data_IF_887474465476
#
_entry.id   IF_887474465476
#
_cell.length_a   1.000
_cell.length_b   1.000
_cell.length_c   1.000
_cell.angle_alpha   90.00
_cell.angle_beta   90.00
_cell.angle_gamma   90.00
#
_symmetry.space_group_name_H-M   'P 1'
#
loop_
_entity.id
_entity.type
_entity.pdbx_description
1 polymer ?
#
# COMPACT_ATOMS: atom_id res chain seq x y z
N UNK A 1 53.51 -23.94 -15.46
CA UNK A 1 52.98 -25.45 -15.16
C UNK A 1 52.00 -24.89 -14.74
N UNK A 2 50.27 -24.70 -14.95
CA UNK A 2 50.05 -24.00 -16.40
C UNK A 2 48.64 -23.86 -16.26
N UNK A 3 48.12 -22.83 -17.14
CA UNK A 3 46.77 -22.44 -17.04
C UNK A 3 45.74 -23.32 -16.80
N UNK A 4 44.70 -22.75 -16.88
CA UNK A 4 43.18 -23.33 -16.49
C UNK A 4 42.33 -23.92 -17.78
N UNK A 5 40.93 -24.83 -17.57
CA UNK A 5 40.21 -25.21 -18.94
C UNK A 5 38.97 -24.55 -18.44
N UNK A 6 38.60 -23.30 -19.05
CA UNK A 6 38.11 -23.29 -20.60
C UNK A 6 36.59 -23.08 -20.21
N UNK A 7 36.11 -21.59 -20.65
CA UNK A 7 34.37 -21.41 -20.92
C UNK A 7 33.71 -22.48 -22.02
N UNK A 8 32.53 -22.86 -21.73
CA UNK A 8 31.41 -23.22 -22.56
C UNK A 8 30.58 -22.07 -22.53
N UNK A 9 29.81 -22.18 -23.60
CA UNK A 9 28.85 -20.91 -24.06
C UNK A 9 27.27 -21.33 -23.53
N UNK A 10 26.33 -20.72 -22.99
CA UNK A 10 24.87 -21.27 -23.76
C UNK A 10 24.85 -19.63 -23.62
N UNK A 11 24.61 -19.08 -25.38
CA UNK A 11 23.57 -18.19 -25.81
C UNK A 11 22.28 -18.87 -25.71
N UNK A 12 21.07 -18.34 -25.27
CA UNK A 12 19.93 -18.20 -25.60
C UNK A 12 18.97 -17.08 -25.10
N UNK A 13 18.72 -16.44 -25.85
CA UNK A 13 17.17 -15.90 -26.51
C UNK A 13 16.45 -14.83 -25.61
N UNK A 14 16.87 -13.87 -26.35
CA UNK A 14 15.71 -12.55 -26.23
C UNK A 14 14.90 -12.78 -26.09
N UNK A 15 13.75 -12.70 -24.98
CA UNK A 15 12.25 -13.07 -25.29
C UNK A 15 11.65 -11.33 -25.53
N UNK A 16 11.62 -10.84 -26.52
CA UNK A 16 11.15 -9.14 -26.65
C UNK A 16 9.35 -9.56 -25.75
N UNK A 17 10.05 -8.59 -24.91
CA UNK A 17 8.39 -8.23 -24.03
C UNK A 17 8.24 -6.97 -24.09
N UNK A 18 7.16 -6.89 -24.55
CA UNK A 18 6.14 -5.83 -24.93
C UNK A 18 6.31 -4.43 -24.51
N UNK A 19 5.87 -3.09 -24.86
CA UNK A 19 5.99 -1.84 -23.95
C UNK A 19 4.60 -1.94 -23.04
N UNK A 20 5.32 -2.19 -21.90
CA UNK A 20 3.75 -1.65 -20.98
C UNK A 20 3.39 -0.45 -20.81
N UNK A 21 2.05 -0.32 -21.35
CA UNK A 21 1.18 0.75 -21.62
C UNK A 21 1.02 1.32 -20.06
N UNK A 22 1.25 2.58 -19.90
CA UNK A 22 0.95 3.49 -19.10
C UNK A 22 -0.34 3.64 -19.22
N UNK A 23 -0.94 4.39 -17.97
CA UNK A 23 -2.10 4.71 -17.65
C UNK A 23 -3.32 3.80 -17.16
N UNK A 24 -3.32 3.47 -15.94
CA UNK A 24 -4.45 3.23 -15.22
C UNK A 24 -4.33 2.71 -13.78
N UNK A 25 -3.22 2.79 -13.32
CA UNK A 25 -2.64 2.22 -11.81
C UNK A 25 -3.22 3.33 -10.97
N UNK A 26 -3.34 4.70 -10.89
CA UNK A 26 -3.75 5.47 -9.65
C UNK A 26 -5.12 5.41 -8.90
N UNK A 27 -6.06 5.05 -9.80
CA UNK A 27 -7.62 4.62 -9.45
C UNK A 27 -7.54 3.28 -8.22
N UNK A 28 -6.65 2.68 -8.37
CA UNK A 28 -6.93 1.48 -7.94
C UNK A 28 -6.34 1.11 -6.00
N UNK A 29 -5.32 2.11 -5.32
CA UNK A 29 -4.75 2.24 -4.65
C UNK A 29 -6.01 2.80 -3.20
N UNK A 30 -6.91 3.66 -3.57
CA UNK A 30 -8.31 4.44 -2.73
C UNK A 30 -9.20 2.77 -2.67
N UNK A 31 -8.79 1.96 -3.24
CA UNK A 31 -9.80 0.49 -3.04
C UNK A 31 -8.94 -0.23 -1.91
N UNK A 32 -8.07 0.08 -1.78
CA UNK A 32 -6.51 -0.95 -0.48
C UNK A 32 -7.35 -1.06 0.19
N UNK A 33 -7.51 0.40 0.88
CA UNK A 33 -7.79 0.71 2.40
C UNK A 33 -8.92 0.09 2.96
N UNK A 34 -9.82 -0.60 1.70
CA UNK A 34 -10.84 -1.42 2.01
C UNK A 34 -11.01 -2.75 1.72
N UNK A 35 -9.66 -3.88 1.96
CA UNK A 35 -10.15 -5.38 2.43
C UNK A 35 -9.63 -5.70 3.67
N UNK A 36 -10.67 -4.98 4.75
CA UNK A 36 -10.37 -6.18 6.24
C UNK A 36 -11.75 -6.35 6.42
N UNK A 37 -12.93 -5.74 5.33
CA UNK A 37 -14.45 -5.83 5.72
C UNK A 37 -14.44 -7.16 4.45
N UNK A 38 -14.62 -8.05 5.21
CA UNK A 38 -16.26 -9.16 4.46
C UNK A 38 -15.07 -10.36 3.59
N UNK A 39 -15.60 -11.93 4.03
CA UNK A 39 -17.01 -12.38 3.02
C UNK A 39 -17.91 -12.57 3.51
N UNK A 40 -19.15 -11.87 3.28
CA UNK A 40 -20.35 -12.23 3.57
C UNK A 40 -21.64 -11.25 3.87
N UNK A 41 -21.91 -11.44 2.47
CA UNK A 41 -23.30 -10.35 2.04
C UNK A 41 -23.11 -8.85 1.99
N UNK A 42 -23.17 -9.17 0.45
CA UNK A 42 -23.46 -7.93 -0.38
C UNK A 42 -24.92 -8.40 -0.53
N UNK A 43 -25.63 -7.99 -0.03
CA UNK A 43 -26.42 -7.68 -0.69
C UNK A 43 -27.37 -6.36 0.40
N UNK A 44 -26.65 -4.63 0.23
CA UNK A 44 -27.37 -3.93 1.37
C UNK A 44 -26.48 -2.66 0.50
N UNK A 45 -25.68 -2.50 0.10
CA UNK A 45 -24.95 -1.55 -0.32
C UNK A 45 -25.79 -0.15 -0.95
N UNK A 46 -26.91 -0.32 -1.34
CA UNK A 46 -27.98 0.79 -1.50
C UNK A 46 -28.91 1.32 -0.43
N UNK A 47 -29.06 0.39 0.39
CA UNK A 47 -29.91 1.38 1.47
C UNK A 47 -28.95 1.68 2.60
N UNK A 48 -28.64 2.90 2.31
CA UNK A 48 -28.26 3.97 3.43
C UNK A 48 -29.83 4.22 4.31
N UNK A 49 -29.90 3.44 5.46
CA UNK A 49 -31.00 3.29 6.51
C UNK A 49 -31.17 5.42 6.54
N UNK A 50 -32.01 5.71 5.79
CA UNK A 50 -32.30 6.96 5.80
C UNK A 50 -32.59 7.93 7.70
N UNK A 51 -32.98 6.95 8.32
CA UNK A 51 -33.15 6.81 9.85
C UNK A 51 -31.82 6.68 10.66
N UNK A 52 -31.17 6.82 10.26
CA UNK A 52 -29.85 6.78 10.98
C UNK A 52 -29.55 7.70 11.25
N UNK A 53 -29.25 8.11 12.66
CA UNK A 53 -28.97 9.11 13.21
C UNK A 53 -27.75 10.39 12.95
N UNK A 54 -28.25 11.18 12.55
CA UNK A 54 -27.14 12.58 11.71
C UNK A 54 -26.09 12.58 13.13
N UNK A 55 -24.61 12.88 12.80
CA UNK A 55 -23.65 13.04 12.98
C UNK A 55 -23.96 14.23 14.27
N UNK A 56 -23.32 14.43 15.51
CA UNK A 56 -23.45 15.70 15.87
C UNK A 56 -22.24 17.00 15.13
N UNK A 57 -23.39 18.18 15.11
CA UNK A 57 -23.01 19.05 14.67
C UNK A 57 -22.49 20.02 15.49
N UNK A 58 -21.22 20.53 15.42
CA UNK A 58 -20.14 21.61 16.30
C UNK A 58 -18.60 21.43 16.57
N UNK A 59 -17.83 20.19 15.97
CA UNK A 59 -17.01 20.48 16.02
C UNK A 59 -16.64 19.62 14.82
N UNK A 60 -15.79 19.81 13.62
CA UNK A 60 -15.55 19.26 12.17
C UNK A 60 -15.47 17.74 12.16
N UNK A 61 -15.97 17.68 10.83
CA UNK A 61 -16.31 16.46 10.42
C UNK A 61 -15.77 15.57 10.27
N UNK A 62 -14.25 15.82 10.33
CA UNK A 62 -12.62 15.22 10.41
C UNK A 62 -12.83 14.33 12.07
N UNK A 63 -12.53 15.29 13.04
CA UNK A 63 -13.00 14.90 14.40
C UNK A 63 -13.73 14.09 14.57
N UNK A 64 -14.49 13.62 14.60
CA UNK A 64 -16.36 12.72 14.50
C UNK A 64 -15.69 11.81 13.53
N UNK A 65 -14.84 12.02 12.64
CA UNK A 65 -14.55 10.70 11.50
C UNK A 65 -13.86 10.05 12.34
N UNK A 66 -12.66 10.74 12.58
CA UNK A 66 -11.53 10.18 13.46
C UNK A 66 -11.72 9.49 14.70
N UNK A 67 -12.66 9.85 15.13
CA UNK A 67 -13.14 9.25 16.41
C UNK A 67 -13.84 8.05 16.48
N UNK A 68 -14.85 8.12 15.60
CA UNK A 68 -15.58 6.95 15.28
C UNK A 68 -14.44 5.62 14.69
N UNK A 69 -13.47 5.64 13.88
CA UNK A 69 -12.72 5.10 13.07
C UNK A 69 -11.70 4.72 14.05
N UNK A 70 -11.49 5.20 15.50
CA UNK A 70 -10.80 4.96 16.50
C UNK A 70 -11.20 4.29 17.28
N UNK A 71 -12.43 4.93 17.57
CA UNK A 71 -13.68 3.28 18.89
C UNK A 71 -13.44 2.35 18.45
N UNK A 72 -14.21 2.13 16.80
CA UNK A 72 -14.35 0.77 16.26
C UNK A 72 -12.93 0.25 15.85
N UNK A 73 -11.64 0.58 16.05
CA UNK A 73 -10.28 0.12 16.02
C UNK A 73 -9.56 -0.12 17.16
N UNK A 74 -9.60 0.23 18.45
CA UNK A 74 -9.65 0.26 19.77
C UNK A 74 -10.63 -1.02 20.34
N UNK A 75 -11.40 -1.11 19.61
CA UNK A 75 -12.60 -2.18 20.38
C UNK A 75 -12.23 -3.47 19.72
N UNK A 76 -11.57 -3.54 18.29
CA UNK A 76 -11.67 -4.54 17.52
C UNK A 76 -11.05 -6.03 18.52
N UNK A 77 -11.66 -6.99 18.55
CA UNK A 77 -11.12 -8.35 19.02
C UNK A 77 -11.94 -8.23 20.38
N UNK A 78 -12.58 -7.26 21.01
CA UNK A 78 -13.19 -7.19 22.24
C UNK A 78 -14.93 -7.68 21.87
N UNK A 79 -15.56 -8.62 22.55
CA UNK A 79 -16.33 -9.16 22.90
C UNK A 79 -17.68 -8.66 23.23
N UNK A 80 -19.01 -8.50 23.36
CA UNK A 80 -19.92 -8.23 24.47
C UNK A 80 -19.81 -8.73 25.40
N UNK A 81 -19.73 -10.20 25.49
CA UNK A 81 -19.38 -10.85 26.70
C UNK A 81 -18.60 -10.99 27.55
N UNK A 82 -17.53 -10.40 26.90
CA UNK A 82 -16.29 -10.16 27.44
C UNK A 82 -16.26 -8.82 28.21
N UNK A 83 -16.52 -7.83 27.54
CA UNK A 83 -17.17 -6.02 27.79
C UNK A 83 -17.77 -6.72 29.52
N UNK A 84 -18.87 -7.28 29.29
CA UNK A 84 -19.59 -7.00 30.41
C UNK A 84 -18.43 -8.02 31.84
N UNK A 85 -17.95 -8.92 31.17
CA UNK A 85 -17.03 -9.60 32.49
C UNK A 85 -16.38 -7.97 32.94
N UNK A 86 -15.79 -7.32 32.17
CA UNK A 86 -14.88 -6.44 32.67
C UNK A 86 -15.47 -5.41 33.45
N UNK A 87 -16.57 -4.93 32.97
CA UNK A 87 -17.90 -4.24 33.94
C UNK A 87 -18.62 -4.94 34.05
N UNK A 88 -19.10 -5.42 35.13
CA UNK A 88 -20.31 -6.23 35.59
C UNK A 88 -21.34 -5.09 36.20
N UNK A 89 -20.91 -4.14 36.80
CA UNK A 89 -21.87 -2.93 36.91
C UNK A 89 -22.64 -1.95 36.47
N UNK A 90 -21.62 -1.62 35.50
CA UNK A 90 -22.35 -1.12 33.80
C UNK A 90 -22.84 -1.68 32.66
N UNK A 91 -22.48 -3.12 32.89
CA UNK A 91 -23.29 -4.36 32.36
C UNK A 91 -25.02 -3.97 32.55
N UNK A 92 -25.59 -3.54 33.98
CA UNK A 92 -26.71 -3.16 34.09
C UNK A 92 -28.01 -2.16 33.40
N UNK A 93 -26.92 -1.35 32.70
CA UNK A 93 -27.37 0.13 31.82
C UNK A 93 -27.09 -0.85 30.35
N UNK A 94 -27.93 -0.38 29.31
CA UNK A 94 -27.91 -0.59 28.04
C UNK A 94 -27.37 0.27 27.70
N UNK A 95 -25.99 -0.27 26.55
CA UNK A 95 -25.15 0.13 25.84
C UNK A 95 -25.69 1.41 25.52
N UNK A 96 -24.86 2.53 25.39
CA UNK A 96 -25.29 4.16 24.94
C UNK A 96 -25.90 4.03 23.53
N UNK A 97 -26.82 4.11 22.77
CA UNK A 97 -27.26 4.33 21.39
C UNK A 97 -26.85 5.92 20.83
N UNK A 98 -25.82 6.17 19.96
CA UNK A 98 -25.66 7.13 19.40
C UNK A 98 -24.49 6.99 18.85
N UNK A 99 -23.73 7.90 18.27
CA UNK A 99 -22.66 8.08 17.20
C UNK A 99 -21.42 8.98 17.90
N UNK A 100 -21.61 9.56 19.40
CA UNK A 100 -20.67 10.07 20.28
C UNK A 100 -20.31 8.51 21.26
N UNK A 101 -18.88 8.52 21.37
CA UNK A 101 -18.57 7.65 22.04
C UNK A 101 -19.12 8.03 23.71
N UNK A 102 -19.42 7.44 24.34
CA UNK A 102 -19.39 7.44 25.79
C UNK A 102 -17.99 7.91 26.63
N UNK A 103 -16.54 7.90 25.99
CA UNK A 103 -16.08 8.06 27.02
C UNK A 103 -14.91 9.07 26.05
N UNK A 104 -13.91 9.69 26.40
CA UNK A 104 -12.82 9.84 25.91
C UNK A 104 -11.77 8.75 25.52
N UNK A 105 -12.05 8.32 24.20
CA UNK A 105 -11.18 7.09 24.08
C UNK A 105 -9.79 7.47 23.94
N UNK A 106 -9.12 8.77 23.78
CA UNK A 106 -7.44 9.30 23.96
C UNK A 106 -7.22 9.64 25.53
N UNK A 107 -8.33 9.43 26.39
CA UNK A 107 -7.63 9.58 27.80
C UNK A 107 -7.58 8.53 28.54
N UNK A 108 -7.27 7.09 27.50
CA UNK A 108 -7.03 5.61 27.62
C UNK A 108 -5.50 5.64 27.34
N UNK A 109 -4.88 6.34 26.66
CA UNK A 109 -3.68 5.86 26.10
C UNK A 109 -2.35 6.71 27.65
N UNK A 110 -3.50 7.59 28.58
CA UNK A 110 -2.24 8.29 29.64
C UNK A 110 -2.03 7.37 30.83
N UNK A 111 -0.68 7.30 30.97
CA UNK A 111 -0.21 6.81 31.55
C UNK A 111 -1.13 7.15 33.18
N UNK A 112 -1.23 8.73 33.54
CA UNK A 112 -1.62 8.79 34.85
C UNK A 112 -3.15 7.98 35.40
N UNK A 113 -3.92 7.91 34.38
CA UNK A 113 -5.73 7.39 34.31
C UNK A 113 -5.49 5.97 34.55
N UNK A 114 -3.71 5.52 33.91
CA UNK A 114 -3.93 3.89 34.13
C UNK A 114 -3.13 3.31 35.24
N UNK A 115 -2.38 4.02 36.01
CA UNK A 115 -1.78 3.66 37.24
C UNK A 115 -2.78 4.25 38.14
N UNK A 116 -3.11 5.46 38.40
CA UNK A 116 -4.01 6.18 39.11
C UNK A 116 -5.52 5.42 39.48
N UNK A 117 -5.81 4.91 38.59
CA UNK A 117 -7.15 4.39 38.76
C UNK A 117 -6.72 3.26 37.76
N UNK A 118 -6.69 1.77 37.87
CA UNK A 118 -6.77 0.65 36.76
C UNK A 118 -7.95 0.25 36.56
N UNK A 119 -8.44 0.17 37.54
CA UNK A 119 -10.15 -0.33 37.68
C UNK A 119 -11.17 0.54 36.96
N UNK A 120 -11.00 1.85 36.94
CA UNK A 120 -12.30 2.83 36.28
C UNK A 120 -11.38 3.09 34.92
N UNK A 121 -9.63 2.27 34.69
CA UNK A 121 -9.63 2.99 33.16
C UNK A 121 -10.38 1.26 32.59
N UNK A 122 -10.41 0.16 33.35
CA UNK A 122 -10.82 -1.03 32.88
C UNK A 122 -11.88 -1.06 32.64
N UNK A 123 -13.04 -0.52 33.37
CA UNK A 123 -14.80 0.09 32.96
C UNK A 123 -14.83 0.78 32.00
N UNK A 124 -14.19 1.77 32.22
CA UNK A 124 -14.00 2.94 30.99
C UNK A 124 -14.06 2.16 28.97
N UNK A 125 -12.93 1.24 29.28
CA UNK A 125 -12.90 0.44 28.08
C UNK A 125 -13.81 -0.16 28.16
N UNK A 126 -14.32 -0.86 28.67
CA UNK A 126 -15.49 -1.95 28.82
C UNK A 126 -16.55 -1.28 28.50
N UNK A 127 -17.08 -0.20 28.64
CA UNK A 127 -18.25 0.47 27.85
C UNK A 127 -17.73 0.78 26.75
N UNK A 128 -16.68 1.50 26.31
CA UNK A 128 -16.15 1.92 25.32
C UNK A 128 -16.28 0.74 24.13
N UNK A 129 -16.02 -0.84 24.74
CA UNK A 129 -15.93 -2.18 23.59
C UNK A 129 -17.46 -2.00 23.56
N UNK A 130 -18.88 -2.26 24.23
CA UNK A 130 -19.80 -2.46 24.59
C UNK A 130 -20.56 -1.57 23.39
N UNK A 131 -20.27 0.11 23.49
CA UNK A 131 -20.94 0.99 22.35
C UNK A 131 -20.05 0.71 20.86
N UNK A 132 -18.79 0.42 21.27
CA UNK A 132 -18.55 -0.04 19.72
C UNK A 132 -19.83 -0.96 18.89
N UNK A 133 -19.17 -2.25 19.54
CA UNK A 133 -20.32 -3.26 19.69
C UNK A 133 -21.61 -3.23 19.17
N UNK A 134 -22.42 -2.66 19.98
CA UNK A 134 -23.82 -2.35 19.94
C UNK A 134 -23.94 -1.56 18.91
N UNK A 135 -23.21 -0.30 18.32
CA UNK A 135 -23.27 0.42 17.18
C UNK A 135 -22.44 0.15 15.92
N UNK A 136 -21.98 -1.03 15.93
CA UNK A 136 -20.68 -1.11 14.90
C UNK A 136 -21.61 -0.80 13.45
N UNK A 137 -22.68 -1.55 12.71
CA UNK A 137 -23.00 -0.72 11.57
C UNK A 137 -24.13 0.57 11.65
N UNK A 138 -24.17 1.31 12.76
CA UNK A 138 -24.91 2.51 12.15
C UNK A 138 -23.45 3.52 12.49
N UNK A 139 -22.10 2.92 13.14
CA UNK A 139 -20.81 3.99 12.95
C UNK A 139 -20.49 3.61 11.66
N UNK A 140 -20.12 2.58 11.41
CA UNK A 140 -19.93 2.33 9.83
C UNK A 140 -20.89 2.35 8.26
N UNK A 141 -22.44 3.08 9.22
CA UNK A 141 -23.20 3.65 7.96
C UNK A 141 -22.36 5.48 8.26
N UNK A 142 -22.43 5.64 9.71
CA UNK A 142 -21.67 7.26 9.35
C UNK A 142 -21.11 7.50 8.54
N UNK A 143 -19.94 6.72 8.97
CA UNK A 143 -18.25 7.03 8.54
C UNK A 143 -18.03 6.63 7.00
N UNK A 144 -19.39 5.75 6.61
CA UNK A 144 -19.69 5.65 5.28
C UNK A 144 -20.35 7.20 4.18
N UNK A 145 -20.77 7.54 5.13
CA UNK A 145 -21.30 8.89 4.91
C UNK A 145 -20.99 10.32 5.07
N UNK A 146 -20.52 10.00 6.76
CA UNK A 146 -18.83 11.24 6.05
C UNK A 146 -18.27 11.11 4.95
N UNK A 147 -17.94 9.90 4.69
CA UNK A 147 -16.87 9.98 3.39
C UNK A 147 -17.71 10.24 2.14
N UNK A 148 -18.86 10.46 1.54
CA UNK A 148 -19.52 10.71 0.94
C UNK A 148 -20.09 12.76 0.75
N UNK A 149 -20.43 12.72 2.38
CA UNK A 149 -20.62 14.04 2.19
C UNK A 149 -19.17 14.62 2.09
N UNK A 150 -17.84 14.83 2.72
CA UNK A 150 -17.08 15.62 2.65
C UNK A 150 -15.89 14.40 2.36
N UNK A 151 -15.26 14.31 1.45
CA UNK A 151 -14.38 13.57 1.29
C UNK A 151 -12.89 14.39 1.71
N UNK A 152 -12.70 15.36 1.64
CA UNK A 152 -11.77 16.08 2.31
C UNK A 152 -11.44 15.48 3.65
N UNK A 153 -12.56 15.18 4.44
CA UNK A 153 -11.97 14.98 6.05
C UNK A 153 -11.84 13.46 5.84
N UNK A 154 -11.93 12.46 4.98
CA UNK A 154 -11.04 11.36 4.74
C UNK A 154 -10.13 11.71 4.56
N UNK A 155 -9.69 12.41 3.32
CA UNK A 155 -7.95 12.79 3.00
C UNK A 155 -7.15 13.61 4.41
N UNK A 156 -8.09 14.07 4.95
CA UNK A 156 -7.25 15.06 6.42
C UNK A 156 -6.86 14.21 7.37
N UNK A 157 -7.41 12.60 7.51
CA UNK A 157 -7.69 11.42 8.34
C UNK A 157 -6.22 10.86 7.94
N UNK A 158 -5.01 10.91 8.24
CA UNK A 158 -3.81 9.85 8.18
C UNK A 158 -4.56 8.74 8.50
N UNK A 159 -4.48 7.68 7.87
CA UNK A 159 -4.88 6.31 8.55
C UNK A 159 -3.83 5.13 9.22
N UNK A 160 -2.32 6.32 8.90
CA UNK A 160 -0.89 5.49 9.59
C UNK A 160 -0.97 5.76 10.94
N UNK A 161 -1.00 7.19 10.94
CA UNK A 161 -1.32 7.62 12.22
C UNK A 161 -2.41 7.33 13.25
N UNK A 162 -3.80 7.01 12.62
CA UNK A 162 -4.88 6.53 13.14
C UNK A 162 -4.59 4.97 13.48
N UNK A 163 -4.00 4.76 13.25
CA UNK A 163 -3.50 2.88 13.19
C UNK A 163 -2.41 2.94 14.78
N UNK A 164 -1.82 4.21 14.48
CA UNK A 164 -0.69 4.49 15.21
C UNK A 164 -1.56 4.39 16.88
N UNK A 165 -2.13 5.55 16.56
CA UNK A 165 -3.03 5.84 17.60
C UNK A 165 -3.80 4.97 18.56
N UNK A 166 -4.72 3.93 17.94
CA UNK A 166 -5.18 2.75 18.22
C UNK A 166 -4.44 1.90 18.97
N UNK A 167 -2.97 1.74 18.07
CA UNK A 167 -2.27 0.73 18.45
C UNK A 167 -1.60 1.21 20.33
N UNK A 168 -1.21 2.40 20.40
CA UNK A 168 -0.77 2.76 21.86
C UNK A 168 -1.65 3.07 22.98
N UNK A 169 -3.17 3.04 22.50
CA UNK A 169 -4.87 3.13 23.26
C UNK A 169 -5.02 1.39 23.48
N UNK A 170 -4.67 0.57 21.83
CA UNK A 170 -4.69 -1.20 22.84
C UNK A 170 -3.92 -1.91 23.32
N UNK A 171 -2.38 -1.34 23.24
CA UNK A 171 -0.95 -2.16 24.25
C UNK A 171 -1.58 -1.23 24.95
N UNK A 172 -1.71 -0.45 25.70
CA UNK A 172 -1.72 0.35 26.60
C UNK A 172 -3.01 -0.48 27.69
N UNK A 173 -3.85 -0.35 27.14
CA UNK A 173 -5.42 -1.43 27.75
C UNK A 173 -4.90 -3.01 27.72
N UNK A 174 -3.82 -3.23 26.69
CA UNK A 174 -3.57 -4.87 26.96
C UNK A 174 -2.63 -4.87 28.53
N UNK A 175 -1.89 -4.16 28.79
CA UNK A 175 -1.14 -4.38 29.90
C UNK A 175 -2.32 -4.29 30.96
N UNK A 176 -2.66 -3.23 31.03
CA UNK A 176 -3.41 -2.74 32.04
C UNK A 176 -4.99 -3.77 32.37
N UNK A 177 -5.31 -5.01 31.29
CA UNK A 177 -6.03 -5.77 31.32
C UNK A 177 -5.47 -7.07 32.30
N UNK A 178 -3.90 -6.85 31.15
CA UNK A 178 -3.16 -8.19 32.27
C UNK A 178 -2.70 -8.34 33.56
N UNK A 179 -2.60 -6.94 34.14
CA UNK A 179 -2.43 -6.70 35.26
C UNK A 179 -3.49 -6.93 36.13
N UNK A 180 -4.88 -6.49 35.84
CA UNK A 180 -6.18 -6.69 36.62
C UNK A 180 -6.29 -8.54 36.51
N UNK A 181 -5.92 -9.02 35.35
CA UNK A 181 -6.57 -10.51 35.32
C UNK A 181 -5.08 -11.31 36.13
N UNK A 182 -4.03 -10.52 36.98
CA UNK A 182 -3.49 -11.24 37.47
C UNK A 182 -3.83 -11.37 39.03
N UNK A 183 -4.60 -10.20 39.57
CA UNK A 183 -4.80 -10.63 40.55
C UNK A 183 -6.15 -11.21 41.34
N UNK A 184 -6.43 -12.03 39.97
CA UNK A 184 -7.82 -13.39 39.89
C UNK A 184 -7.49 -14.59 40.18
N UNK A 185 -8.02 -15.31 40.91
CA UNK A 185 -8.34 -16.66 41.00
C UNK A 185 -8.33 -17.74 40.41
N UNK A 186 -7.79 -18.75 40.43
CA UNK A 186 -7.67 -20.16 39.03
C UNK A 186 -8.83 -20.43 39.11
N UNK A 187 -9.55 -19.69 38.64
CA UNK A 187 -11.26 -20.13 38.73
C UNK A 187 -11.66 -19.86 36.87
N UNK A 188 -13.07 -20.34 37.16
CA UNK A 188 -13.44 -20.54 35.07
C UNK A 188 -13.69 -18.97 34.88
N UNK A 189 -13.57 -17.94 35.81
CA UNK A 189 -13.86 -16.31 35.43
C UNK A 189 -12.63 -15.59 34.91
N UNK A 190 -11.18 -16.63 35.69
CA UNK A 190 -9.98 -16.16 35.17
C UNK A 190 -9.58 -16.77 33.65
N UNK A 191 -10.00 -18.00 33.78
CA UNK A 191 -10.46 -18.59 31.78
C UNK A 191 -10.75 -18.10 31.09
N UNK A 192 -12.27 -17.38 31.20
CA UNK A 192 -12.76 -16.46 30.33
C UNK A 192 -12.01 -15.03 29.95
N UNK A 193 -11.56 -14.37 30.97
CA UNK A 193 -10.66 -13.18 30.90
C UNK A 193 -9.80 -13.52 30.34
N UNK A 194 -8.91 -14.46 29.93
CA UNK A 194 -7.22 -14.88 29.37
C UNK A 194 -7.74 -15.15 28.23
N UNK A 195 -9.23 -15.32 28.02
CA UNK A 195 -9.41 -15.55 26.34
C UNK A 195 -9.69 -14.16 25.37
N UNK A 196 -10.41 -13.83 26.25
CA UNK A 196 -11.03 -12.58 25.82
C UNK A 196 -9.91 -11.48 25.42
N UNK A 197 -8.84 -11.48 26.51
CA UNK A 197 -7.41 -10.54 26.67
C UNK A 197 -6.68 -11.59 25.21
N UNK A 198 -6.40 -12.47 25.29
CA UNK A 198 -5.37 -13.52 23.98
C UNK A 198 -6.07 -12.51 22.43
N UNK A 199 -7.57 -12.54 22.55
CA UNK A 199 -8.64 -12.49 21.06
C UNK A 199 -7.96 -10.83 21.20
N UNK A 200 -8.19 -9.90 21.83
CA UNK A 200 -7.64 -8.44 22.01
C UNK A 200 -5.98 -8.33 21.55
N UNK A 201 -5.33 -9.03 22.22
CA UNK A 201 -3.78 -9.20 21.88
C UNK A 201 -3.57 -9.72 20.56
N UNK A 202 -4.60 -10.60 20.02
CA UNK A 202 -4.16 -11.09 18.69
C UNK A 202 -4.68 -10.13 17.67
N UNK A 203 -5.26 -9.37 17.85
CA UNK A 203 -5.68 -8.21 17.12
C UNK A 203 -5.11 -7.41 17.40
N UNK A 204 -4.77 -6.63 18.56
CA UNK A 204 -2.92 -5.92 18.14
C UNK A 204 -2.30 -6.26 17.15
N UNK A 205 -1.58 -7.51 17.57
CA UNK A 205 -0.33 -7.50 16.87
C UNK A 205 -0.79 -7.87 15.38
N UNK A 206 -2.18 -8.21 14.77
CA UNK A 206 -2.51 -7.83 14.02
C UNK A 206 -2.28 -6.16 13.41
N UNK A 207 -3.21 -5.65 13.78
CA UNK A 207 -2.74 -4.04 13.63
C UNK A 207 -1.68 -3.62 13.30
N UNK A 208 -0.82 -4.01 14.13
CA UNK A 208 0.78 -3.78 14.40
C UNK A 208 1.41 -4.33 12.68
N UNK A 209 1.03 -5.21 12.66
CA UNK A 209 1.55 -5.99 11.53
C UNK A 209 1.06 -5.62 9.99
N UNK A 210 -0.26 -5.04 10.40
CA UNK A 210 -0.42 -4.33 9.17
C UNK A 210 0.41 -2.90 8.90
N UNK A 211 0.14 -2.40 9.73
CA UNK A 211 1.13 -0.97 9.73
C UNK A 211 2.32 -1.35 9.60
N UNK A 212 3.57 -2.29 9.93
CA UNK A 212 4.88 -2.92 9.15
C UNK A 212 4.31 -2.79 7.90
N UNK A 213 3.41 -3.84 7.87
CA UNK A 213 3.77 -3.85 5.89
C UNK A 213 3.50 -2.82 5.18
N UNK A 214 2.18 -1.49 5.48
CA UNK A 214 2.26 -0.66 4.91
C UNK A 214 3.54 0.77 5.11
N UNK A 215 5.18 0.47 5.96
CA UNK A 215 5.89 0.89 6.32
C UNK A 215 6.61 -0.03 4.85
N UNK A 216 6.46 -1.15 4.95
CA UNK A 216 7.35 -1.84 4.33
C UNK A 216 7.15 -1.72 2.39
N UNK A 217 5.77 -1.81 1.86
CA UNK A 217 5.49 -1.30 0.99
C UNK A 217 5.94 0.59 0.38
N UNK A 218 5.97 1.53 1.25
CA UNK A 218 6.53 2.93 0.75
C UNK A 218 7.60 2.47 1.27
N UNK A 219 8.45 1.63 1.95
CA UNK A 219 9.92 1.64 1.30
C UNK A 219 10.33 0.94 0.25
N UNK A 220 9.60 -0.22 -0.69
CA UNK A 220 9.39 -0.86 -1.20
C UNK A 220 9.38 0.01 -2.65
N UNK A 221 8.39 0.63 -2.42
CA UNK A 221 7.80 2.07 -3.72
C UNK A 221 9.20 2.87 -3.96
N UNK A 222 9.52 3.66 -2.50
CA UNK A 222 10.94 4.17 -2.57
C UNK A 222 11.88 3.84 -3.44
N UNK A 223 12.25 2.60 -3.35
CA UNK A 223 13.15 1.99 -3.58
C UNK A 223 13.38 1.78 -5.10
N UNK A 224 11.90 1.20 -5.55
CA UNK A 224 11.56 1.11 -6.89
C UNK A 224 11.85 2.10 -7.72
N UNK A 225 11.32 3.45 -7.43
CA UNK A 225 11.40 5.15 -7.99
C UNK A 225 12.85 5.17 -8.05
N UNK A 226 13.76 4.96 -6.89
CA UNK A 226 15.21 5.04 -7.14
C UNK A 226 15.95 4.51 -7.96
N UNK A 227 15.49 2.81 -8.17
CA UNK A 227 15.81 1.87 -9.60
C UNK A 227 15.56 2.14 -10.75
N UNK A 228 14.11 3.14 -10.63
CA UNK A 228 13.67 3.29 -11.86
C UNK A 228 14.13 4.33 -12.76
N UNK A 229 14.75 5.84 -11.93
CA UNK A 229 15.08 7.07 -11.89
C UNK A 229 17.12 6.11 -12.43
N UNK A 230 18.17 5.63 -11.62
CA UNK A 230 18.96 5.07 -11.96
C UNK A 230 19.36 4.33 -13.14
N UNK A 231 18.13 3.50 -13.51
CA UNK A 231 18.15 2.66 -14.98
C UNK A 231 17.79 3.50 -16.27
N UNK A 232 16.58 4.61 -15.82
CA UNK A 232 16.59 5.71 -16.92
C UNK A 232 17.58 6.42 -17.21
N UNK A 233 18.57 6.90 -16.12
CA UNK A 233 19.79 7.51 -16.29
C UNK A 233 21.14 6.75 -17.44
N UNK A 234 21.18 5.44 -17.18
CA UNK A 234 22.03 4.68 -17.92
C UNK A 234 21.54 4.61 -19.29
N UNK A 235 20.43 4.29 -19.11
CA UNK A 235 19.33 4.24 -20.60
C UNK A 235 19.68 5.25 -21.34
N UNK A 236 19.55 6.55 -20.84
CA UNK A 236 20.17 7.89 -21.59
C UNK A 236 21.30 8.04 -21.68
N UNK A 237 22.47 7.14 -20.98
CA UNK A 237 23.89 7.19 -20.93
C UNK A 237 24.59 6.43 -22.30
N UNK A 238 23.63 5.44 -22.31
CA UNK A 238 23.68 4.08 -23.40
C UNK A 238 23.49 5.36 -24.98
N UNK A 239 22.11 6.04 -24.96
CA UNK A 239 21.50 6.36 -25.85
C UNK A 239 22.31 7.65 -26.67
N UNK A 240 23.47 8.67 -25.72
CA UNK A 240 23.88 9.10 -26.40
C UNK A 240 25.49 8.96 -26.79
N UNK A 241 25.65 7.51 -26.13
CA UNK A 241 26.94 6.98 -26.54
C UNK A 241 26.67 6.32 -28.19
N UNK A 242 25.54 5.93 -28.57
CA UNK A 242 24.89 5.90 -29.35
C UNK A 242 25.17 6.73 -30.88
N UNK A 243 24.23 7.57 -29.84
CA UNK A 243 24.28 8.70 -30.58
C UNK A 243 25.57 9.76 -31.15
N UNK A 244 26.30 9.50 -30.29
CA UNK A 244 27.56 10.66 -30.21
C UNK A 244 28.71 9.07 -30.69
N UNK A 245 27.99 8.48 -32.06
CA UNK A 245 29.53 7.49 -32.51
C UNK A 245 29.68 8.41 -33.25
N UNK A 246 31.35 8.59 -33.08
CA UNK A 246 31.76 9.58 -34.44
C UNK A 246 32.12 9.03 -35.43
N UNK A 247 32.12 7.60 -35.00
CA UNK A 247 32.07 6.42 -36.85
C UNK A 247 31.29 6.53 -37.80
N UNK A 248 29.66 7.07 -37.17
CA UNK A 248 28.63 7.25 -37.82
C UNK A 248 28.83 9.03 -38.67
N UNK A 249 29.14 9.74 -37.65
CA UNK A 249 29.57 10.96 -39.06
C UNK A 249 30.82 10.96 -39.66
N UNK A 250 32.00 10.36 -39.26
CA UNK A 250 33.07 10.45 -40.22
C UNK A 250 32.58 9.04 -41.22
N UNK A 251 32.06 8.19 -41.55
CA UNK A 251 30.75 7.59 -42.64
C UNK A 251 30.21 8.58 -43.01
N UNK A 252 29.20 9.09 -42.89
CA UNK A 252 28.53 10.55 -43.46
C UNK A 252 29.45 11.18 -44.05
N UNK A 253 30.21 12.00 -43.26
CA UNK A 253 30.84 13.11 -43.95
C UNK A 253 31.47 12.28 -45.33
N UNK A 254 32.54 11.24 -45.39
CA UNK A 254 32.76 10.63 -46.22
C UNK A 254 31.59 10.41 -47.12
N UNK A 255 30.71 9.76 -46.51
CA UNK A 255 29.45 9.93 -48.19
C UNK A 255 29.22 11.17 -48.54
N UNK A 256 28.93 12.41 -47.95
CA UNK A 256 28.52 13.22 -48.43
C UNK A 256 30.40 13.52 -49.32
N UNK A 257 31.32 13.36 -48.86
CA UNK A 257 32.24 13.98 -49.62
C UNK A 257 32.73 12.98 -51.05
N UNK A 258 31.96 11.69 -51.38
CA UNK A 258 31.96 11.08 -52.02
C UNK A 258 31.07 11.38 -53.35
N UNK A 259 29.74 12.17 -52.22
CA UNK A 259 28.78 12.94 -53.41
C UNK A 259 29.32 13.92 -53.58
N UNK A 260 29.66 14.55 -53.47
CA UNK A 260 30.21 15.86 -53.86
C UNK A 260 30.79 15.88 -54.57
N UNK A 261 31.84 14.99 -55.00
CA UNK A 261 32.88 14.38 -55.76
C UNK A 261 32.25 14.31 -57.28
N UNK A 262 31.06 13.24 -56.69
CA UNK A 262 30.28 12.73 -57.65
C UNK A 262 29.42 13.71 -58.27
N UNK A 263 29.12 15.19 -57.78
CA UNK A 263 28.50 15.77 -58.12
C UNK A 263 29.17 16.89 -59.08
N UNK A 264 30.25 17.21 -58.52
CA UNK A 264 31.32 18.20 -58.98
C UNK A 264 32.25 17.80 -59.91
N UNK A 265 32.64 16.43 -60.23
CA UNK A 265 33.32 15.85 -61.18
C UNK A 265 32.47 14.39 -61.90
N UNK A 266 31.09 15.09 -62.13
CA UNK A 266 29.84 14.02 -62.78
C UNK A 266 31.05 12.88 -63.63
N UNK A 267 30.58 11.69 -63.13
CA UNK A 267 31.69 10.68 -64.09
C UNK A 267 31.32 11.04 -65.78
N UNK A 268 32.03 11.27 -66.35
CA UNK A 268 31.48 11.46 -67.78
C UNK A 268 31.20 10.25 -68.46
N UNK A 269 30.09 10.26 -68.88
CA UNK A 269 29.19 9.30 -69.69
C UNK A 269 30.25 8.32 -70.70
N UNK A 270 30.45 7.43 -70.21
CA UNK A 270 31.61 6.23 -71.09
C UNK A 270 30.57 5.26 -70.88
N UNK A 271 30.18 5.15 -72.24
CA UNK A 271 29.71 3.80 -72.34
C UNK A 271 30.60 2.86 -72.26
N UNK A 272 30.78 1.45 -71.14
CA UNK A 272 31.65 0.96 -71.28
C UNK A 272 31.74 0.04 -72.53
N UNK A 273 32.65 0.20 -73.44
CA UNK A 273 33.18 -0.34 -74.70
C UNK A 273 33.32 -1.67 -73.35
N UNK A 274 32.14 -2.58 -73.65
CA UNK A 274 31.90 -3.96 -73.17
C UNK A 274 33.54 -4.94 -72.60
N UNK A 275 33.83 -5.09 -71.99
CA UNK A 275 35.22 -5.54 -71.59
C UNK A 275 34.84 -7.22 -72.10
N UNK A 276 33.75 -7.69 -72.36
CA UNK A 276 33.11 -9.12 -72.78
C UNK A 276 33.16 -9.36 -74.10
N UNK A 277 33.74 -8.14 -74.89
CA UNK A 277 33.85 -8.65 -76.50
C UNK A 277 35.46 -8.85 -76.88
N UNK A 278 36.22 -8.65 -76.14
CA UNK A 278 37.88 -8.84 -75.96
C UNK A 278 37.96 -10.40 -75.30
N UNK A 279 37.10 -11.19 -74.88
CA UNK A 279 37.47 -11.98 -73.56
C UNK A 279 37.19 -13.76 -74.36
N UNK A 280 36.25 -13.18 -75.57
CA UNK A 280 35.95 -14.53 -76.56
C UNK A 280 36.85 -14.92 -77.38
N UNK A 281 37.64 -14.03 -77.95
CA UNK A 281 38.72 -13.91 -79.27
C UNK A 281 39.71 -15.01 -78.82
N UNK A 282 39.80 -14.92 -77.78
CA UNK A 282 41.20 -15.11 -76.95
C UNK A 282 41.19 -17.45 -76.81
N UNK A 283 40.10 -17.61 -76.48
CA UNK A 283 39.57 -19.09 -76.39
C UNK A 283 39.26 -19.55 -77.75
N UNK A 284 39.44 -19.12 -79.17
CA UNK A 284 39.44 -19.49 -80.22
C UNK A 284 40.74 -19.84 -80.99
N UNK A 285 41.52 -20.09 -80.65
CA UNK A 285 43.44 -20.06 -81.34
C UNK A 285 44.16 -20.39 -79.88
N UNK A 286 43.59 -21.96 -78.89
CA UNK A 286 44.55 -22.80 -78.62
C UNK A 286 43.81 -24.05 -79.08
N UNK A 287 44.73 -24.74 -79.87
CA UNK A 287 44.46 -26.25 -80.34
C UNK A 287 44.93 -27.32 -79.16
#
# INVERSE_FOLDING_TARGET
>A
MDTPAVLSHATGAWRTREPVRRSRAFAWLAALLLPGLLPGLLPGLLNADENAPDPPSGIADVESYRLLNLALMVAEGASIAWAVELDPAGATSPPDRGLTPPIDVEALQTPLNRIADPRQTVARAARLFRYARANEDGIRAAIARFAQKSPAAVTAVDPARLAEEALIIRSALAITLEDQGRGRDDSPARSSWRRGLAVYQDKTIYLRNMMEFWEFDRELAAITEKALRETGTRIEAYQRLLEVDPRLDAFTQHLRAVEYVYREYGVPEKTPDDPSDELIEAASQVD
#
